data_IF_817719119495
#
_entry.id   IF_817719119495
#
_cell.length_a   1.000
_cell.length_b   1.000
_cell.length_c   1.000
_cell.angle_alpha   90.00
_cell.angle_beta   90.00
_cell.angle_gamma   90.00
#
_symmetry.space_group_name_H-M   'P 1'
#
loop_
_entity.id
_entity.type
_entity.pdbx_description
1 polymer ?
#
# COMPACT_ATOMS: atom_id res chain seq x y z
N UNK A 1 -12.61 19.24 0.60
CA UNK A 1 -12.00 19.43 -0.54
C UNK A 1 -11.61 18.00 -1.07
N UNK A 2 -11.35 17.72 -2.56
CA UNK A 2 -11.23 16.49 -2.96
C UNK A 2 -9.60 15.82 -2.94
N UNK A 3 -9.42 14.41 -2.18
CA UNK A 3 -8.02 14.07 -1.76
C UNK A 3 -7.44 13.55 -3.34
N UNK A 4 -5.89 13.44 -3.28
CA UNK A 4 -5.54 12.71 -3.73
C UNK A 4 -4.55 11.17 -3.19
N UNK A 5 -5.34 9.93 -3.54
CA UNK A 5 -4.65 9.01 -2.91
C UNK A 5 -4.00 7.94 -3.90
N UNK A 6 -2.84 7.32 -3.47
CA UNK A 6 -2.38 6.67 -3.89
C UNK A 6 -2.69 5.14 -3.21
N UNK A 7 -3.14 4.07 -3.90
CA UNK A 7 -3.47 2.86 -3.47
C UNK A 7 -2.57 1.97 -3.67
N UNK A 8 -1.95 1.22 -2.97
CA UNK A 8 -1.01 -0.31 -3.49
C UNK A 8 -2.26 -1.42 -3.37
N UNK A 9 -1.59 -2.65 -4.56
CA UNK A 9 -2.49 -3.86 -4.37
C UNK A 9 -3.92 -3.56 -4.84
N UNK A 10 -4.42 -2.61 -5.61
CA UNK A 10 -5.82 -1.99 -6.14
C UNK A 10 -6.36 -3.75 -7.17
N UNK A 11 -5.83 -4.09 -7.43
CA UNK A 11 -6.28 -5.23 -8.35
C UNK A 11 -7.81 -6.38 -7.80
N UNK A 12 -7.85 -6.32 -6.83
CA UNK A 12 -8.77 -6.83 -6.11
C UNK A 12 -9.16 -6.66 -4.71
N UNK A 13 -9.91 -7.28 -3.77
CA UNK A 13 -10.13 -7.51 -2.82
C UNK A 13 -10.50 -6.04 -1.72
N UNK A 14 -9.74 -5.92 -0.92
CA UNK A 14 -9.55 -4.47 -0.09
C UNK A 14 -9.43 -3.73 -0.74
N UNK A 15 -8.41 -3.81 -1.42
CA UNK A 15 -7.79 -2.63 -2.30
C UNK A 15 -8.71 -2.02 -3.34
N UNK A 16 -9.65 -3.12 -4.12
CA UNK A 16 -10.43 -2.93 -4.86
C UNK A 16 -11.47 -1.69 -4.26
N UNK A 17 -12.53 -2.88 -3.37
CA UNK A 17 -12.55 -1.41 -2.67
C UNK A 17 -12.80 0.18 -2.04
N UNK A 18 -11.23 -0.55 -1.90
CA UNK A 18 -10.89 1.24 -1.13
C UNK A 18 -10.96 2.43 -2.22
N UNK A 19 -10.29 1.73 -3.38
CA UNK A 19 -10.44 2.79 -4.37
C UNK A 19 -11.53 2.88 -4.50
N UNK A 20 -12.62 2.14 -5.04
CA UNK A 20 -14.81 2.47 -5.06
C UNK A 20 -14.77 3.60 -4.12
N UNK A 21 -14.35 3.10 -2.62
CA UNK A 21 -14.89 4.25 -1.63
C UNK A 21 -14.46 5.45 -2.13
N UNK A 22 -12.83 5.38 -2.30
CA UNK A 22 -12.27 6.64 -2.43
C UNK A 22 -12.83 7.72 -3.56
N UNK A 23 -13.27 6.68 -4.71
CA UNK A 23 -13.34 7.73 -5.91
C UNK A 23 -15.11 8.23 -5.90
N UNK A 24 -15.99 7.29 -4.99
CA UNK A 24 -17.34 7.62 -4.88
C UNK A 24 -17.64 8.79 -4.01
N UNK A 25 -16.54 9.03 -2.81
CA UNK A 25 -16.23 9.70 -1.79
C UNK A 25 -16.04 11.39 -2.55
N UNK A 26 -15.81 11.19 -3.67
CA UNK A 26 -15.24 12.76 -5.13
C UNK A 26 -13.84 12.32 -4.72
N UNK A 27 -12.86 11.85 -4.39
CA UNK A 27 -11.17 11.58 -4.28
C UNK A 27 -10.56 11.34 -5.58
N UNK A 28 -9.70 11.46 -5.95
CA UNK A 28 -8.89 11.16 -7.13
C UNK A 28 -8.09 10.28 -6.80
N UNK A 29 -7.91 9.36 -6.91
CA UNK A 29 -6.77 7.52 -6.80
C UNK A 29 -6.15 7.68 -8.31
N UNK A 30 -4.56 7.45 -7.65
CA UNK A 30 -3.79 6.61 -8.43
C UNK A 30 -3.88 5.10 -7.69
N UNK A 31 -4.26 4.05 -8.56
CA UNK A 31 -4.77 2.90 -8.17
C UNK A 31 -3.57 2.24 -8.67
N UNK A 32 -2.76 1.21 -8.14
CA UNK A 32 -1.56 0.17 -8.38
C UNK A 32 -1.78 -1.18 -8.82
N UNK A 33 -1.17 -1.86 -9.17
CA UNK A 33 -1.07 -3.16 -9.30
C UNK A 33 0.31 -3.58 -10.29
N UNK A 34 0.77 -5.00 -9.90
CA UNK A 34 1.43 -5.41 -10.57
C UNK A 34 1.42 -5.51 -12.62
N UNK A 35 -0.03 -5.90 -12.08
CA UNK A 35 -0.84 -6.20 -13.75
C UNK A 35 -1.88 -4.95 -13.53
N UNK A 36 -1.45 -4.08 -15.02
CA UNK A 36 -2.05 -2.68 -15.20
C UNK A 36 -3.74 -3.00 -16.00
N UNK A 37 -3.22 -3.73 -16.70
CA UNK A 37 -4.90 -4.55 -17.14
C UNK A 37 -5.68 -5.02 -16.08
N UNK A 38 -5.33 -5.35 -14.76
CA UNK A 38 -6.73 -5.66 -14.15
C UNK A 38 -7.10 -5.03 -13.31
N UNK A 39 -6.87 -3.34 -13.71
CA UNK A 39 -7.56 -2.05 -13.03
C UNK A 39 -8.23 -1.26 -14.14
N UNK A 40 -8.35 -2.11 -15.76
CA UNK A 40 -9.19 -1.35 -16.56
C UNK A 40 -10.80 -0.90 -16.18
N UNK A 41 -11.20 -1.92 -16.08
CA UNK A 41 -12.82 -1.65 -15.74
C UNK A 41 -12.68 -0.50 -15.02
N UNK A 42 -11.69 -0.36 -13.67
CA UNK A 42 -12.45 0.84 -12.79
C UNK A 42 -11.69 2.09 -13.44
N UNK A 43 -10.82 2.13 -14.56
CA UNK A 43 -10.41 3.32 -14.97
C UNK A 43 -11.57 3.71 -16.27
N UNK A 44 -12.54 2.68 -16.91
CA UNK A 44 -13.28 3.04 -17.71
C UNK A 44 -14.85 3.56 -16.86
N UNK A 45 -14.83 3.11 -15.94
CA UNK A 45 -16.05 3.50 -15.19
C UNK A 45 -15.89 4.68 -14.68
N UNK A 46 -14.75 5.47 -14.02
CA UNK A 46 -14.38 6.74 -13.46
C UNK A 46 -13.62 7.53 -14.01
N UNK A 47 -12.90 7.36 -15.03
CA UNK A 47 -12.48 8.47 -16.10
C UNK A 47 -11.37 9.09 -15.80
N UNK A 48 -11.34 10.16 -15.43
CA UNK A 48 -10.82 11.51 -14.72
C UNK A 48 -10.16 11.04 -13.54
N UNK A 49 -11.04 10.72 -12.26
CA UNK A 49 -10.65 10.68 -10.94
C UNK A 49 -10.08 9.74 -11.01
N UNK A 50 -9.32 8.54 -11.99
CA UNK A 50 -8.34 7.56 -11.37
C UNK A 50 -7.20 7.43 -12.18
N UNK A 51 -6.06 7.40 -11.93
CA UNK A 51 -5.01 7.04 -12.80
C UNK A 51 -4.40 5.33 -12.65
N UNK A 52 -4.15 4.73 -13.54
CA UNK A 52 -3.47 3.43 -13.39
C UNK A 52 -2.06 3.50 -13.15
N UNK A 53 -1.27 3.01 -12.24
CA UNK A 53 0.42 2.32 -12.34
C UNK A 53 1.09 1.38 -12.27
N UNK A 54 1.63 0.87 -13.28
CA UNK A 54 2.46 -0.37 -12.46
C UNK A 54 3.33 -0.48 -11.41
N UNK A 55 2.47 -1.31 -10.77
CA UNK A 55 3.84 -1.24 -9.13
C UNK A 55 4.26 -2.80 -8.89
N UNK A 56 5.20 -2.59 -8.73
CA UNK A 56 5.72 -3.80 -8.01
C UNK A 56 6.19 -3.19 -6.38
N UNK A 57 5.45 -3.07 -5.57
CA UNK A 57 5.81 -2.26 -4.01
C UNK A 57 7.67 -2.65 -3.38
N UNK A 58 7.92 -3.98 -3.69
CA UNK A 58 9.34 -4.10 -4.11
C UNK A 58 10.42 -3.61 -4.49
N UNK A 59 10.05 -2.65 -5.33
CA UNK A 59 10.55 -2.00 -6.11
C UNK A 59 10.87 -0.77 -6.40
N UNK A 60 12.16 -0.26 -5.20
CA UNK A 60 12.12 1.12 -5.00
C UNK A 60 11.95 2.54 -5.94
N UNK A 61 12.41 1.87 -6.83
CA UNK A 61 11.75 3.08 -8.27
C UNK A 61 11.10 3.24 -8.98
N UNK A 62 10.45 2.17 -8.45
CA UNK A 62 8.83 2.12 -9.27
C UNK A 62 7.90 2.99 -8.54
N UNK A 63 8.51 2.28 -7.14
CA UNK A 63 7.91 3.30 -5.73
C UNK A 63 7.87 4.63 -5.80
N UNK A 64 8.86 5.09 -6.26
CA UNK A 64 9.28 6.90 -6.31
C UNK A 64 8.68 7.39 -6.99
N UNK A 65 8.66 6.67 -8.65
CA UNK A 65 7.92 6.70 -10.03
C UNK A 65 6.33 6.89 -9.44
N UNK A 66 5.63 5.79 -8.68
CA UNK A 66 4.28 6.23 -8.52
C UNK A 66 4.04 7.45 -7.68
N UNK A 67 5.03 8.04 -6.87
CA UNK A 67 4.28 8.89 -6.43
C UNK A 67 4.70 10.00 -6.91
N UNK A 68 5.42 10.12 -8.08
CA UNK A 68 5.93 11.34 -8.85
C UNK A 68 4.28 11.28 -9.70
N UNK A 69 4.02 10.06 -10.45
CA UNK A 69 2.95 9.97 -11.41
C UNK A 69 1.83 10.30 -10.30
N UNK A 70 1.04 10.05 -9.15
CA UNK A 70 0.42 10.71 -8.54
C UNK A 70 0.55 12.33 -8.57
N UNK A 71 1.02 13.00 -8.07
CA UNK A 71 1.39 13.98 -7.83
C UNK A 71 1.33 14.87 -9.38
N UNK A 72 2.07 14.40 -10.62
CA UNK A 72 2.02 15.31 -11.82
C UNK A 72 0.58 15.11 -12.52
N UNK A 73 -0.46 13.64 -11.95
CA UNK A 73 -1.38 13.57 -12.86
C UNK A 73 -2.40 14.41 -11.89
N UNK A 74 -1.99 14.79 -10.04
CA UNK A 74 -3.70 15.43 -9.95
C UNK A 74 -3.06 16.64 -9.43
N UNK A 75 -1.42 17.00 -9.31
CA UNK A 75 -1.56 18.03 -8.56
C UNK A 75 -1.23 18.14 -7.31
N UNK A 76 -0.96 16.85 -6.67
CA UNK A 76 -1.30 16.93 -4.91
C UNK A 76 -0.99 15.09 -4.91
N UNK A 77 -0.72 15.02 -3.44
CA UNK A 77 -1.13 13.89 -2.83
C UNK A 77 -1.10 13.30 -1.50
N UNK A 78 -2.22 13.31 -0.84
CA UNK A 78 -2.47 13.79 0.39
C UNK A 78 -2.58 12.10 1.05
N UNK A 79 -2.76 11.11 0.71
CA UNK A 79 -2.89 10.10 1.18
C UNK A 79 -2.11 8.56 0.71
N UNK A 80 -1.35 8.05 1.33
CA UNK A 80 -1.03 6.88 0.76
C UNK A 80 -1.15 5.44 1.44
N UNK A 81 -1.75 4.38 1.02
CA UNK A 81 -2.76 3.72 1.27
C UNK A 81 -1.62 2.21 1.06
N UNK A 82 -1.35 1.75 2.07
CA UNK A 82 -0.24 0.67 1.80
C UNK A 82 -1.01 -0.95 2.47
N UNK A 83 -1.68 -1.58 1.14
CA UNK A 83 -3.01 -2.19 1.09
C UNK A 83 -2.15 -3.32 0.28
N UNK A 84 -1.08 -3.40 -0.61
CA UNK A 84 -0.47 -4.47 -1.04
C UNK A 84 0.03 -5.65 -0.02
N UNK A 85 -0.06 -6.75 -0.64
CA UNK A 85 0.05 -8.01 -0.01
C UNK A 85 -0.80 -9.20 0.46
N UNK A 86 -0.13 -10.21 0.56
CA UNK A 86 -0.87 -11.42 0.93
C UNK A 86 -0.33 -12.36 1.69
N UNK A 87 -0.90 -13.14 1.83
CA UNK A 87 -0.86 -14.09 2.95
C UNK A 87 -0.69 -15.73 2.70
N UNK A 88 0.22 -16.72 2.87
CA UNK A 88 0.37 -18.19 2.64
C UNK A 88 -0.59 -18.69 3.79
N UNK A 89 -1.07 -19.67 4.07
CA UNK A 89 -2.06 -20.21 4.96
C UNK A 89 -1.15 -21.66 4.96
N UNK A 90 0.15 -21.66 5.58
CA UNK A 90 0.83 -22.96 5.63
C UNK A 90 1.45 -23.17 6.94
N UNK A 91 1.64 -24.09 7.64
CA UNK A 91 2.89 -24.20 9.04
C UNK A 91 4.17 -23.45 8.72
N UNK A 92 4.96 -23.39 9.55
CA UNK A 92 6.03 -22.79 9.48
C UNK A 92 6.96 -23.99 8.89
N UNK A 93 6.74 -24.87 9.49
CA UNK A 93 7.69 -26.55 9.14
C UNK A 93 7.31 -26.81 7.47
N UNK A 94 6.24 -26.42 7.05
CA UNK A 94 5.53 -26.75 5.52
C UNK A 94 6.09 -25.58 4.42
N UNK A 95 5.92 -24.46 5.04
CA UNK A 95 6.88 -23.47 4.18
C UNK A 95 8.03 -23.25 4.01
N UNK A 96 8.25 -23.40 2.39
CA UNK A 96 9.75 -23.00 1.68
C UNK A 96 9.93 -21.31 2.32
N UNK A 97 11.34 -21.78 2.27
CA UNK A 97 11.81 -20.27 2.70
C UNK A 97 12.14 -19.25 1.75
N UNK A 98 12.16 -19.63 0.55
CA UNK A 98 11.76 -18.69 -0.89
C UNK A 98 10.43 -17.74 -0.16
N UNK A 99 9.25 -18.52 -0.55
CA UNK A 99 8.08 -18.45 0.02
C UNK A 99 7.98 -17.25 1.31
N UNK A 100 8.57 -17.66 2.23
CA UNK A 100 8.76 -16.75 3.65
C UNK A 100 9.19 -15.93 3.14
N UNK A 101 10.50 -15.77 2.59
CA UNK A 101 11.02 -14.23 2.20
C UNK A 101 10.15 -13.49 1.31
N UNK A 102 9.92 -14.07 0.58
CA UNK A 102 8.84 -13.25 -0.96
C UNK A 102 7.82 -12.69 0.07
N UNK A 103 7.25 -13.33 0.62
CA UNK A 103 5.85 -12.59 1.48
C UNK A 103 6.27 -11.64 2.46
N UNK A 104 7.63 -11.68 3.16
CA UNK A 104 7.95 -10.66 3.92
C UNK A 104 8.59 -9.72 2.79
N UNK A 105 9.04 -9.51 2.17
CA UNK A 105 9.59 -8.61 1.31
C UNK A 105 7.87 -7.40 1.05
N UNK A 106 7.61 -8.56 -0.24
CA UNK A 106 5.82 -7.83 -0.28
C UNK A 106 5.68 -7.11 0.39
N UNK A 107 4.79 -7.86 1.88
CA UNK A 107 4.30 -7.15 2.84
C UNK A 107 4.74 -6.39 4.21
N UNK A 108 6.25 -6.37 4.07
CA UNK A 108 7.07 -5.68 4.83
C UNK A 108 8.01 -5.08 4.50
N UNK A 109 8.72 -4.76 3.90
CA UNK A 109 9.68 -4.08 2.84
C UNK A 109 8.70 -3.53 1.84
N UNK A 110 8.22 -3.63 1.35
CA UNK A 110 7.33 -3.22 0.27
C UNK A 110 6.66 -2.08 1.08
N UNK A 111 5.86 -2.17 1.98
CA UNK A 111 4.53 -1.00 2.48
C UNK A 111 6.27 -0.03 3.28
N UNK A 112 7.34 -0.27 4.15
CA UNK A 112 8.45 0.18 3.94
C UNK A 112 8.97 0.84 2.61
N UNK A 113 9.11 0.73 1.42
CA UNK A 113 9.83 1.16 0.35
C UNK A 113 8.95 2.32 -0.41
N UNK A 114 7.02 2.19 -0.14
CA UNK A 114 6.45 2.69 -0.84
C UNK A 114 6.07 4.12 0.57
N UNK A 115 6.48 3.56 1.91
CA UNK A 115 6.03 5.06 2.84
C UNK A 115 7.51 6.00 2.87
N UNK A 116 8.71 5.16 2.78
CA UNK A 116 9.89 6.24 2.35
C UNK A 116 9.88 7.08 0.88
N UNK A 117 9.23 6.46 -0.45
CA UNK A 117 9.43 6.69 -1.35
C UNK A 117 8.30 8.55 -1.14
N UNK A 118 7.08 8.45 -0.50
CA UNK A 118 6.29 9.67 -0.21
C UNK A 118 6.75 10.03 0.79
N UNK A 119 7.55 9.83 2.13
CA UNK A 119 7.59 10.81 2.78
C UNK A 119 8.51 12.35 2.74
N UNK A 120 9.30 12.25 2.23
CA UNK A 120 10.18 13.80 1.65
C UNK A 120 9.07 14.66 0.95
N UNK A 121 8.07 13.93 0.37
CA UNK A 121 6.72 14.96 -0.35
C UNK A 121 5.80 15.59 1.08
N UNK A 122 5.50 14.49 1.82
CA UNK A 122 4.62 14.33 2.57
C UNK A 122 5.46 15.43 4.33
N UNK A 123 6.94 15.53 3.88
CA UNK A 123 7.99 16.16 5.14
C UNK A 123 7.68 17.76 4.69
N UNK A 124 8.19 18.35 3.12
CA UNK A 124 7.87 19.19 2.42
C UNK A 124 7.06 20.04 3.00
N UNK A 125 5.32 19.40 2.79
CA UNK A 125 4.11 20.05 2.63
C UNK A 125 3.83 20.00 4.19
N UNK A 126 4.56 19.63 5.32
CA UNK A 126 4.16 19.16 6.56
C UNK A 126 2.34 19.12 6.78
N UNK A 127 2.06 17.91 5.83
CA UNK A 127 0.88 17.83 5.20
C UNK A 127 0.86 16.39 4.73
N UNK A 128 0.39 15.23 4.81
CA UNK A 128 -0.58 13.96 4.39
C UNK A 128 -0.30 12.84 5.40
N UNK A 129 -1.10 11.73 4.88
CA UNK A 129 -1.43 10.77 5.80
C UNK A 129 -0.87 9.16 5.57
N UNK A 130 -0.56 8.35 6.01
CA UNK A 130 -0.24 6.95 5.98
C UNK A 130 -1.33 5.88 6.48
N UNK A 131 -1.95 5.08 5.56
CA UNK A 131 -2.90 4.05 6.06
C UNK A 131 -1.99 2.56 5.62
N UNK A 132 -1.95 1.83 6.69
CA UNK A 132 -1.05 1.40 6.75
C UNK A 132 -1.81 -0.45 6.79
N UNK A 133 -2.19 -1.05 6.40
CA UNK A 133 -3.19 -2.65 6.60
C UNK A 133 -2.18 -3.37 7.35
N UNK A 134 -2.76 -3.99 8.64
CA UNK A 134 -2.36 -4.81 8.97
C UNK A 134 -3.09 -6.20 9.31
N UNK A 135 -2.99 -6.82 9.97
CA UNK A 135 -4.36 -7.97 10.45
C UNK A 135 -4.02 -8.75 11.95
N UNK A 136 -5.18 -9.30 12.19
CA UNK A 136 -5.47 -9.62 13.38
C UNK A 136 -4.51 -10.72 13.80
N UNK A 137 -3.91 -11.48 12.47
CA UNK A 137 -3.02 -12.10 12.73
C UNK A 137 -1.12 -12.34 13.79
N UNK A 138 -1.16 -10.20 13.62
CA UNK A 138 -0.44 -9.66 14.37
C UNK A 138 -0.33 -9.19 15.63
N UNK A 139 -2.10 -9.88 16.41
CA UNK A 139 -2.54 -9.64 17.84
C UNK A 139 -2.58 -10.90 18.51
N UNK A 140 -3.73 -11.37 17.12
CA UNK A 140 -4.20 -13.25 17.79
C UNK A 140 -3.41 -14.18 17.33
N UNK A 141 -2.87 -14.95 18.02
CA UNK A 141 -2.09 -16.11 17.76
C UNK A 141 -2.16 -16.90 17.14
N UNK A 142 -3.60 -17.33 15.98
CA UNK A 142 -3.99 -18.78 15.84
C UNK A 142 -3.01 -20.05 15.15
N UNK A 143 -2.94 -20.85 15.83
CA UNK A 143 -2.49 -21.80 14.80
C UNK A 143 -2.33 -22.12 13.55
N UNK A 144 -0.93 -22.23 13.02
CA UNK A 144 -0.81 -22.60 11.46
C UNK A 144 -0.84 -21.42 10.75
N UNK A 145 -0.40 -20.29 11.33
CA UNK A 145 0.30 -18.81 10.68
C UNK A 145 1.13 -18.31 10.47
N UNK A 146 1.94 -19.00 10.38
CA UNK A 146 3.37 -19.08 10.62
C UNK A 146 3.86 -17.17 10.25
N UNK A 147 4.26 -17.06 8.72
CA UNK A 147 5.15 -15.97 8.10
C UNK A 147 3.87 -14.56 8.43
N UNK A 148 2.58 -14.75 8.30
CA UNK A 148 1.77 -13.69 8.74
C UNK A 148 1.69 -12.73 9.78
N UNK A 149 2.32 -13.96 10.85
CA UNK A 149 2.64 -13.10 12.77
C UNK A 149 3.49 -12.09 12.19
N UNK A 150 4.59 -12.62 12.25
CA UNK A 150 6.12 -11.86 11.82
C UNK A 150 6.14 -10.68 11.29
N UNK A 151 5.26 -10.91 10.25
CA UNK A 151 5.11 -9.24 9.48
C UNK A 151 4.03 -8.17 9.88
N UNK A 152 2.95 -9.05 11.34
CA UNK A 152 2.32 -7.49 11.58
C UNK A 152 2.84 -7.21 12.89
N UNK A 153 3.73 -7.69 13.41
CA UNK A 153 4.31 -7.20 14.80
C UNK A 153 5.30 -6.35 14.44
N UNK A 154 6.14 -6.24 13.08
CA UNK A 154 7.13 -5.08 12.83
C UNK A 154 6.63 -4.24 11.93
N UNK A 155 5.48 -3.91 11.46
CA UNK A 155 4.80 -3.13 10.61
C UNK A 155 4.24 -2.50 12.35
N UNK A 156 3.74 -2.53 13.04
CA UNK A 156 3.15 -1.90 14.42
C UNK A 156 4.33 -0.77 14.62
N UNK A 157 5.45 -1.37 14.81
CA UNK A 157 6.78 -0.70 14.88
C UNK A 157 6.96 0.38 14.30
N UNK A 158 6.99 0.52 12.84
CA UNK A 158 7.25 1.45 11.77
C UNK A 158 5.62 2.11 11.76
N UNK A 159 4.43 2.00 12.53
CA UNK A 159 3.52 2.64 11.87
C UNK A 159 4.15 3.85 13.24
N UNK A 160 4.08 3.31 14.39
CA UNK A 160 4.45 4.20 16.05
C UNK A 160 5.81 5.42 15.31
N UNK A 161 6.80 4.61 15.01
CA UNK A 161 8.08 5.60 14.49
C UNK A 161 7.42 6.84 13.28
N UNK A 162 6.41 6.26 12.39
CA UNK A 162 6.00 7.42 11.53
C UNK A 162 5.23 8.49 11.75
N UNK A 163 3.85 8.21 13.21
CA UNK A 163 3.39 9.05 14.19
C UNK A 163 3.99 10.53 14.94
N UNK A 164 5.20 9.54 15.01
CA UNK A 164 6.22 10.25 16.42
C UNK A 164 6.82 11.52 15.53
N UNK A 165 7.13 11.43 14.22
CA UNK A 165 8.02 12.79 13.46
C UNK A 165 7.39 13.44 12.68
N UNK A 166 6.05 13.53 12.68
CA UNK A 166 4.71 14.50 12.58
C UNK A 166 4.65 15.84 13.13
N UNK A 167 4.99 15.62 14.48
CA UNK A 167 4.48 16.51 16.13
C UNK A 167 5.92 17.30 16.22
N UNK A 168 6.65 17.74 15.55
CA UNK A 168 7.47 18.47 15.30
C UNK A 168 7.73 19.65 14.35
#
# INVERSE_FOLDING_TARGET
>A
MAQVWLVTGSSRGLGCAIVEAGLAAGNKVLATARDIESLHDLSERHGDQIKLFALDVTDESAAASAVKAAIGAFGSLEVVINNAGYGNLSSIEDTPMSDFRAQIETNLFGTIIVTKAALPYFRQRKAGHFVQFSSMGGRIGPQGVGPIRLRNGVSRVSQKCCRAKWRR
#
